data_IF_200212567297
#
_entry.id   IF_200212567297
#
_cell.length_a   1.000
_cell.length_b   1.000
_cell.length_c   1.000
_cell.angle_alpha   90.00
_cell.angle_beta   90.00
_cell.angle_gamma   90.00
#
_symmetry.space_group_name_H-M   'P 1'
#
loop_
_entity.id
_entity.type
_entity.pdbx_description
1 polymer ?
#
# COMPACT_ATOMS: atom_id res chain seq x y z
N UNK A 1 0.39 -19.57 13.01
CA UNK A 1 1.58 -18.89 14.00
C UNK A 1 2.32 -17.95 12.75
N UNK A 2 2.42 -17.12 13.03
CA UNK A 2 3.57 -16.14 11.72
C UNK A 2 4.78 -16.01 11.92
N UNK A 3 5.50 -15.74 11.15
CA UNK A 3 6.99 -15.62 11.36
C UNK A 3 7.01 -14.47 11.63
N UNK A 4 8.16 -13.18 12.13
CA UNK A 4 8.80 -12.03 12.19
C UNK A 4 9.17 -11.72 11.03
N UNK A 5 9.22 -10.27 10.59
CA UNK A 5 9.05 -10.00 9.28
C UNK A 5 10.99 -9.83 9.33
N UNK A 6 11.38 -10.32 8.25
CA UNK A 6 13.04 -9.82 7.98
C UNK A 6 13.44 -8.38 8.37
N UNK A 7 14.70 -8.65 9.36
CA UNK A 7 14.58 -7.24 9.41
C UNK A 7 16.64 -6.50 8.59
N UNK A 8 17.13 -7.67 8.18
CA UNK A 8 18.30 -7.67 7.59
C UNK A 8 18.14 -6.96 6.19
N UNK A 9 17.93 -5.67 5.61
CA UNK A 9 17.23 -4.60 4.80
C UNK A 9 17.23 -2.79 4.82
N UNK A 10 17.36 -2.44 3.83
CA UNK A 10 17.72 -1.34 3.96
C UNK A 10 16.44 0.24 3.02
N UNK A 11 16.28 -0.89 2.10
CA UNK A 11 14.85 -0.50 1.18
C UNK A 11 13.84 -1.12 0.73
N UNK A 12 12.80 -0.59 0.46
CA UNK A 12 11.57 -1.33 0.75
C UNK A 12 10.91 -0.26 -0.45
N UNK A 13 10.60 -1.06 -1.23
CA UNK A 13 9.28 -0.63 -2.11
C UNK A 13 8.07 -0.89 -1.97
N UNK A 14 6.85 -0.02 -1.53
CA UNK A 14 5.53 -0.05 -1.54
C UNK A 14 5.23 0.00 -2.98
N UNK A 15 4.65 -0.88 -4.25
CA UNK A 15 4.13 -0.62 -4.85
C UNK A 15 2.64 -1.25 -5.08
N UNK A 16 1.96 -0.35 -5.27
CA UNK A 16 0.15 -0.44 -5.25
C UNK A 16 0.08 0.31 -6.45
N UNK A 17 -1.49 -0.04 -6.81
CA UNK A 17 -2.57 0.45 -7.59
C UNK A 17 -2.94 2.29 -7.80
N UNK A 18 -3.70 2.06 -6.32
CA UNK A 18 -3.53 3.76 -6.03
C UNK A 18 -3.36 4.21 -5.16
N UNK A 19 -3.73 5.68 -4.60
CA UNK A 19 -3.26 6.19 -3.62
C UNK A 19 -4.09 5.98 -3.10
N UNK A 20 -3.83 5.92 -1.31
CA UNK A 20 -4.43 5.39 0.00
C UNK A 20 -4.29 3.94 0.33
N UNK A 21 -3.98 3.06 -1.00
CA UNK A 21 -3.59 1.77 -0.54
C UNK A 21 -2.59 1.22 0.33
N UNK A 22 -1.56 1.79 0.98
CA UNK A 22 -0.43 1.39 1.36
C UNK A 22 -1.18 2.25 2.82
N UNK A 23 -2.28 2.84 2.95
CA UNK A 23 -2.55 3.26 4.16
C UNK A 23 -3.73 2.46 4.84
N UNK A 24 -4.47 1.74 4.12
CA UNK A 24 -5.70 0.81 4.51
C UNK A 24 -5.17 -0.50 5.18
N UNK A 25 -3.82 -0.89 4.87
CA UNK A 25 -2.98 -1.80 5.59
C UNK A 25 -1.42 -2.00 6.25
N UNK A 26 -1.17 -1.59 5.30
CA UNK A 26 0.52 -1.53 5.47
C UNK A 26 1.03 -0.43 6.06
N UNK A 27 0.50 1.04 6.68
CA UNK A 27 1.26 2.56 6.91
C UNK A 27 1.91 2.33 8.42
N UNK A 28 1.40 1.21 9.41
CA UNK A 28 1.71 1.50 10.58
C UNK A 28 3.23 0.77 10.54
N UNK A 29 3.26 -0.57 9.70
CA UNK A 29 4.66 -0.79 9.79
C UNK A 29 5.74 -0.10 8.77
N UNK A 30 5.20 0.58 7.64
CA UNK A 30 6.06 1.76 7.04
C UNK A 30 6.52 2.65 8.41
N UNK A 31 5.82 3.04 9.22
CA UNK A 31 5.88 4.17 10.11
C UNK A 31 6.83 3.69 11.05
N UNK A 32 6.82 2.33 11.53
CA UNK A 32 8.09 1.45 12.02
C UNK A 32 9.18 1.83 11.67
N UNK A 33 9.12 1.49 10.03
CA UNK A 33 10.57 1.25 9.31
C UNK A 33 11.21 2.58 9.23
N UNK A 34 10.66 3.60 8.83
CA UNK A 34 10.74 4.65 8.45
C UNK A 34 11.43 5.19 9.71
N UNK A 35 10.72 5.26 10.74
CA UNK A 35 11.42 5.71 12.10
C UNK A 35 12.73 4.97 12.74
N UNK A 36 12.92 3.43 12.28
CA UNK A 36 13.84 3.05 12.56
C UNK A 36 15.33 2.88 11.49
N UNK A 37 15.01 4.16 10.21
CA UNK A 37 15.66 4.54 9.65
C UNK A 37 15.95 3.73 8.27
N UNK A 38 15.20 3.28 8.15
CA UNK A 38 14.90 2.15 6.92
C UNK A 38 14.21 2.89 5.49
N UNK A 39 14.78 3.02 4.88
CA UNK A 39 14.42 3.87 3.25
C UNK A 39 12.97 3.24 3.15
N UNK A 40 11.60 4.01 2.55
CA UNK A 40 10.77 3.31 2.01
C UNK A 40 10.40 4.23 0.53
N UNK A 41 10.42 3.93 -0.38
CA UNK A 41 9.62 4.52 -1.63
C UNK A 41 8.33 3.86 -2.24
N UNK A 42 7.16 4.57 -2.42
CA UNK A 42 6.33 4.73 -2.75
C UNK A 42 5.93 4.35 -4.18
N UNK A 43 5.31 3.55 -4.80
CA UNK A 43 5.52 3.55 -6.08
C UNK A 43 3.84 3.72 -6.55
N UNK A 44 3.02 4.15 -7.20
CA UNK A 44 1.48 4.17 -7.20
C UNK A 44 1.71 4.10 -8.70
N UNK A 45 0.73 3.04 -9.44
CA UNK A 45 0.87 2.63 -10.58
C UNK A 45 -0.53 3.50 -11.68
N UNK A 46 -1.39 4.41 -10.95
CA UNK A 46 -2.27 5.33 -11.13
C UNK A 46 -2.31 6.42 -10.25
N UNK A 47 -2.81 7.56 -10.18
CA UNK A 47 -3.29 9.27 -9.92
C UNK A 47 -4.57 8.53 -9.11
N UNK A 48 -5.06 6.90 -9.40
CA UNK A 48 -6.78 6.89 -8.45
C UNK A 48 -7.42 8.39 -8.96
N UNK A 49 -7.20 8.41 -10.57
CA UNK A 49 -8.19 9.65 -11.14
C UNK A 49 -9.87 9.40 -11.28
N UNK A 50 -9.75 8.03 -11.39
CA UNK A 50 -11.17 7.48 -11.61
C UNK A 50 -11.63 7.36 -10.51
N UNK A 51 -10.89 7.52 -9.04
CA UNK A 51 -11.87 6.99 -8.09
C UNK A 51 -12.76 7.74 -6.82
N UNK A 52 -12.63 9.14 -7.50
CA UNK A 52 -13.77 10.44 -7.01
C UNK A 52 -14.62 10.40 -7.49
N UNK A 53 -15.51 9.45 -7.25
CA UNK A 53 -17.64 10.01 -7.99
C UNK A 53 -17.72 11.66 -8.28
N UNK A 54 -18.07 11.66 -9.16
CA UNK A 54 -18.61 13.23 -9.40
C UNK A 54 -17.50 14.54 -9.43
N UNK A 55 -16.45 13.61 -9.27
CA UNK A 55 -15.17 14.76 -9.86
C UNK A 55 -14.79 14.27 -11.32
N UNK A 56 -13.92 15.17 -11.95
CA UNK A 56 -13.56 14.82 -13.48
C UNK A 56 -11.83 14.41 -13.25
N UNK A 57 -11.65 13.41 -14.04
CA UNK A 57 -10.47 12.74 -13.49
C UNK A 57 -9.63 13.59 -13.66
N UNK A 58 -8.66 14.42 -14.62
CA UNK A 58 -8.10 15.37 -14.76
C UNK A 58 -8.37 16.57 -13.12
N UNK A 59 -9.25 16.80 -12.31
CA UNK A 59 -9.21 17.07 -11.33
C UNK A 59 -8.80 16.28 -10.58
N UNK A 60 -9.34 15.03 -10.33
CA UNK A 60 -9.42 14.20 -8.76
C UNK A 60 -7.67 13.60 -9.10
N UNK A 61 -7.04 13.10 -10.05
CA UNK A 61 -5.65 12.85 -10.11
C UNK A 61 -4.59 13.53 -9.18
N UNK A 62 -4.53 14.96 -9.94
CA UNK A 62 -3.67 16.19 -8.79
C UNK A 62 -4.06 16.10 -7.05
N UNK A 63 -5.42 16.17 -6.86
CA UNK A 63 -5.63 15.89 -5.61
C UNK A 63 -5.24 14.96 -4.48
N UNK A 64 -5.69 13.86 -5.72
CA UNK A 64 -5.27 12.66 -4.73
C UNK A 64 -3.55 11.97 -4.73
N UNK A 65 -3.00 12.76 -5.84
CA UNK A 65 -1.79 12.87 -5.43
C UNK A 65 -0.89 13.43 -4.47
N UNK A 66 -1.97 14.93 -4.12
CA UNK A 66 -1.42 15.89 -3.16
C UNK A 66 -1.16 15.00 -1.89
N UNK A 67 -2.81 14.40 -1.90
CA UNK A 67 -3.08 13.90 -0.59
C UNK A 67 -2.39 12.54 -0.13
N UNK A 68 -1.68 11.95 -1.10
CA UNK A 68 -0.78 10.86 -1.18
C UNK A 68 0.85 11.71 -0.58
N UNK A 69 0.79 12.49 -1.13
CA UNK A 69 2.01 13.53 -0.90
C UNK A 69 2.40 13.52 0.61
N UNK A 70 0.64 14.21 1.17
CA UNK A 70 0.79 14.65 2.68
C UNK A 70 0.44 12.88 3.79
N UNK A 71 -0.02 12.27 3.05
CA UNK A 71 0.01 11.17 3.24
C UNK A 71 1.23 10.40 4.13
N UNK A 72 1.70 10.32 3.07
CA UNK A 72 3.52 9.70 2.78
C UNK A 72 4.19 10.51 3.72
N UNK A 73 4.27 11.66 4.12
CA UNK A 73 4.77 12.30 5.23
C UNK A 73 4.32 12.00 6.35
N UNK A 74 3.38 11.47 6.86
CA UNK A 74 3.05 11.37 8.23
C UNK A 74 3.76 9.90 8.66
N UNK A 75 4.21 9.25 7.94
CA UNK A 75 4.74 8.05 7.78
C UNK A 75 6.47 8.05 7.50
N UNK A 76 6.38 9.03 7.09
CA UNK A 76 8.10 9.08 6.95
C UNK A 76 8.35 9.23 5.77
N UNK A 77 7.61 8.43 4.73
CA UNK A 77 7.75 8.83 3.50
C UNK A 77 7.90 9.75 2.89
N UNK A 78 9.25 10.06 1.97
CA UNK A 78 9.78 11.47 1.30
C UNK A 78 9.68 10.90 -0.02
N UNK A 79 9.62 9.70 -0.91
CA UNK A 79 10.12 9.52 -2.42
C UNK A 79 8.58 8.92 -2.81
N UNK A 80 7.68 9.57 -3.79
CA UNK A 80 6.78 8.81 -4.67
C UNK A 80 7.28 8.57 -5.93
N UNK A 81 6.47 7.48 -6.53
CA UNK A 81 7.00 6.95 -7.95
C UNK A 81 5.82 7.65 -8.44
N UNK A 82 5.43 7.55 -9.57
CA UNK A 82 3.98 7.99 -10.13
C UNK A 82 4.17 6.86 -11.45
N UNK A 83 2.99 5.44 -11.74
CA UNK A 83 3.67 5.07 -12.96
C UNK A 83 2.88 6.00 -14.17
N UNK A 84 2.13 6.64 -14.28
CA UNK A 84 0.85 7.28 -15.03
C UNK A 84 0.08 6.69 -15.88
N UNK A 85 0.15 5.63 -14.84
CA UNK A 85 -0.84 4.67 -15.77
C UNK A 85 -2.61 4.66 -15.52
N UNK A 86 -3.10 4.50 -16.05
CA UNK A 86 -4.87 4.90 -16.08
C UNK A 86 -5.75 4.04 -15.23
N UNK A 87 -6.31 4.70 -14.24
CA UNK A 87 -7.24 4.04 -13.06
C UNK A 87 -8.06 3.71 -13.23
N UNK A 88 -8.35 1.88 -13.08
CA UNK A 88 -9.27 1.30 -13.31
C UNK A 88 -9.06 0.20 -14.39
N UNK A 89 -8.05 0.52 -15.32
CA UNK A 89 -7.85 -0.57 -16.67
C UNK A 89 -6.64 -0.73 -16.67
N UNK A 90 -5.58 -1.24 -15.46
CA UNK A 90 -4.29 -1.68 -14.99
C UNK A 90 -4.57 -2.96 -15.52
N UNK A 91 -5.24 -3.86 -15.50
CA UNK A 91 -5.38 -5.19 -15.67
C UNK A 91 -5.69 -5.07 -17.36
N UNK A 92 -5.69 -4.25 -18.63
CA UNK A 92 -5.89 -4.20 -19.57
C UNK A 92 -4.38 -3.30 -19.99
N UNK A 93 -4.21 -2.86 -19.33
CA UNK A 93 -2.88 -2.12 -19.57
C UNK A 93 -1.71 -2.73 -20.31
N UNK A 94 -1.09 -2.54 -21.33
CA UNK A 94 -0.08 -3.26 -22.36
C UNK A 94 1.45 -3.12 -21.42
N UNK A 95 1.54 -1.90 -20.95
CA UNK A 95 2.55 -1.06 -20.47
C UNK A 95 2.94 -1.58 -18.73
N UNK A 96 2.01 -1.92 -17.64
CA UNK A 96 1.91 -1.95 -16.72
C UNK A 96 3.25 -3.32 -16.46
N UNK A 97 3.74 -3.98 -16.91
CA UNK A 97 4.89 -4.96 -16.87
C UNK A 97 6.36 -3.92 -17.26
N UNK A 98 6.04 -3.14 -18.24
CA UNK A 98 7.47 -2.72 -18.48
C UNK A 98 7.26 -1.28 -17.78
N UNK A 99 6.50 -0.61 -17.01
CA UNK A 99 6.53 0.19 -16.20
C UNK A 99 6.99 -0.06 -15.03
N UNK A 100 6.44 -1.60 -14.51
CA UNK A 100 7.11 -2.18 -13.31
C UNK A 100 8.40 -2.81 -13.43
N UNK A 101 9.05 -2.95 -14.29
CA UNK A 101 10.33 -3.57 -14.86
C UNK A 101 11.20 -2.11 -14.32
N UNK A 102 10.86 -0.88 -15.42
CA UNK A 102 12.20 0.06 -15.05
C UNK A 102 12.01 0.73 -14.04
N UNK A 103 11.02 0.97 -12.92
CA UNK A 103 10.50 1.68 -11.82
C UNK A 103 11.73 0.35 -10.74
N UNK A 104 11.54 -0.69 -11.12
CA UNK A 104 12.45 -1.65 -10.00
C UNK A 104 13.99 -1.88 -10.30
N UNK A 105 14.35 -1.39 -11.74
CA UNK A 105 15.58 -1.47 -12.11
C UNK A 105 16.27 0.02 -11.70
N UNK A 106 15.13 0.93 -11.63
CA UNK A 106 15.72 2.51 -10.87
C UNK A 106 15.58 2.67 -9.83
N UNK A 107 15.15 2.08 -9.11
CA UNK A 107 15.32 2.02 -7.07
C UNK A 107 15.46 0.70 -6.47
N UNK A 108 16.40 0.18 -7.13
CA UNK A 108 16.47 -1.34 -6.44
C UNK A 108 16.55 -1.54 -4.84
N UNK A 109 15.94 -2.48 -4.49
CA UNK A 109 15.75 -2.92 -3.06
C UNK A 109 15.37 -4.56 -2.36
N UNK A 110 15.58 -4.66 -1.30
CA UNK A 110 15.50 -6.05 -0.95
C UNK A 110 14.43 -6.41 -0.67
N UNK A 111 13.53 -5.23 -0.78
CA UNK A 111 11.99 -6.60 0.04
C UNK A 111 10.58 -5.03 -0.90
N UNK A 112 10.31 -5.54 -1.56
CA UNK A 112 8.87 -5.38 -2.64
C UNK A 112 7.74 -5.39 -1.66
N UNK A 113 6.50 -4.80 -1.05
CA UNK A 113 5.16 -4.97 -0.55
C UNK A 113 4.11 -4.24 -1.38
N UNK A 114 3.56 -5.19 -1.78
CA UNK A 114 2.39 -4.72 -2.79
C UNK A 114 0.97 -4.94 -1.54
N UNK A 115 -0.16 -4.74 -2.20
CA UNK A 115 -1.72 -5.22 -1.64
C UNK A 115 -1.86 -6.50 -2.28
N UNK A 116 -3.31 -6.98 -1.51
CA UNK A 116 -3.70 -8.59 -1.69
C UNK A 116 -3.87 -8.70 -3.22
N UNK A 117 -3.57 -9.82 -4.13
CA UNK A 117 -3.75 -9.98 -5.19
C UNK A 117 -4.84 -11.39 -5.68
N UNK A 118 -5.58 -11.66 -4.46
CA UNK A 118 -6.20 -13.27 -4.91
C UNK A 118 -7.64 -12.19 -4.70
N UNK A 119 -8.64 -12.97 -5.64
CA UNK A 119 -9.83 -12.47 -6.27
C UNK A 119 -10.89 -12.18 -5.44
N UNK A 120 -10.74 -11.89 -4.01
CA UNK A 120 -11.56 -11.57 -2.87
C UNK A 120 -11.12 -11.40 -1.76
N UNK A 121 -11.21 -9.86 -1.22
CA UNK A 121 -10.69 -10.05 0.57
C UNK A 121 -11.26 -10.45 1.18
N UNK A 122 -12.58 -10.55 1.22
CA UNK A 122 -13.54 -11.58 1.87
C UNK A 122 -14.13 -12.40 0.97
N UNK A 123 -15.29 -13.20 1.08
CA UNK A 123 -16.03 -14.06 0.76
C UNK A 123 -17.45 -13.08 0.17
N UNK A 124 -17.49 -13.15 -0.84
CA UNK A 124 -18.41 -12.08 -1.20
C UNK A 124 -18.10 -10.83 -2.01
N UNK A 125 -16.72 -10.57 -1.41
CA UNK A 125 -16.34 -9.04 -1.35
C UNK A 125 -15.37 -9.12 -2.93
N UNK A 126 -15.18 -9.17 -4.02
CA UNK A 126 -14.59 -9.46 -5.04
C UNK A 126 -13.34 -8.38 -4.36
N UNK A 127 -12.34 -8.39 -5.06
CA UNK A 127 -10.78 -7.53 -5.08
C UNK A 127 -11.42 -6.86 -6.26
N UNK A 128 -10.43 -5.50 -6.08
CA UNK A 128 -10.25 -4.98 -7.45
C UNK A 128 -9.44 -5.53 -8.34
N UNK A 129 -9.65 -5.37 -10.10
CA UNK A 129 -8.97 -5.77 -10.58
C UNK A 129 -7.26 -5.33 -10.62
N UNK A 130 -6.96 -4.20 -11.06
CA UNK A 130 -6.11 -3.05 -10.62
C UNK A 130 -5.06 -3.29 -9.51
N UNK A 131 -5.61 -4.41 -8.61
CA UNK A 131 -4.45 -4.61 -7.54
C UNK A 131 -4.10 -5.91 -7.74
N UNK A 132 -4.96 -6.79 -8.27
CA UNK A 132 -4.66 -7.89 -9.09
C UNK A 132 -3.92 -8.19 -9.88
N UNK A 133 -4.33 -7.34 -10.64
CA UNK A 133 -2.83 -7.02 -12.39
C UNK A 133 -1.55 -6.44 -11.42
N UNK A 134 -1.41 -5.41 -10.37
CA UNK A 134 -0.04 -4.94 -10.01
C UNK A 134 0.92 -6.25 -9.49
N UNK A 135 -0.51 -6.77 -8.43
CA UNK A 135 0.33 -8.61 -7.47
C UNK A 135 0.44 -9.09 -8.78
N UNK A 136 0.06 -9.62 -9.53
CA UNK A 136 0.25 -10.73 -10.56
C UNK A 136 1.82 -10.51 -11.14
N UNK A 137 1.79 -9.18 -11.83
CA UNK A 137 3.05 -8.33 -12.23
C UNK A 137 4.11 -8.44 -11.03
N UNK A 138 4.20 -7.85 -10.42
CA UNK A 138 5.22 -8.23 -9.20
C UNK A 138 5.83 -9.56 -9.17
N UNK A 139 4.96 -10.79 -8.89
CA UNK A 139 5.28 -12.05 -8.58
C UNK A 139 5.90 -12.77 -9.93
N UNK A 140 5.62 -12.21 -10.98
CA UNK A 140 5.91 -12.88 -12.42
C UNK A 140 7.29 -11.96 -12.68
N UNK A 141 7.30 -10.72 -12.74
CA UNK A 141 8.79 -10.13 -12.66
C UNK A 141 9.84 -10.28 -11.49
N UNK A 142 9.30 -10.64 -10.45
CA UNK A 142 10.25 -10.70 -9.26
C UNK A 142 10.65 -12.71 -9.30
N UNK A 143 9.95 -13.26 -9.93
CA UNK A 143 10.48 -15.34 -9.43
C UNK A 143 11.54 -14.94 -10.00
N UNK A 144 12.38 -15.78 -8.87
CA UNK A 144 13.47 -16.41 -8.99
C UNK A 144 14.89 -15.35 -8.75
N UNK A 145 13.89 -13.80 -8.15
CA UNK A 145 15.22 -12.62 -7.99
C UNK A 145 15.49 -13.46 -6.61
N UNK A 146 16.30 -12.35 -5.70
CA UNK A 146 16.93 -12.21 -4.80
C UNK A 146 16.30 -11.04 -3.93
N UNK A 147 14.70 -11.12 -4.44
CA UNK A 147 13.90 -9.57 -3.46
C UNK A 147 12.59 -10.62 -2.71
N UNK A 148 12.79 -10.14 -1.45
CA UNK A 148 11.18 -10.59 -0.84
C UNK A 148 10.07 -9.52 -1.65
N UNK A 149 9.04 -10.61 -1.92
CA UNK A 149 8.00 -10.04 -2.18
C UNK A 149 7.08 -10.23 -1.03
N UNK A 150 6.01 -9.44 -1.05
CA UNK A 150 5.23 -9.31 0.53
C UNK A 150 3.92 -8.61 -0.06
N UNK A 151 2.83 -9.08 0.04
CA UNK A 151 1.66 -8.88 0.43
C UNK A 151 1.12 -8.59 1.53
N UNK A 152 0.22 -7.46 1.14
CA UNK A 152 -0.70 -7.31 2.70
C UNK A 152 -2.16 -7.67 2.35
N UNK A 153 -2.62 -9.23 2.65
CA UNK A 153 -3.75 -10.05 2.69
C UNK A 153 -3.88 -11.09 3.48
N UNK A 154 -5.01 -11.52 3.38
CA UNK A 154 -5.06 -12.82 4.46
C UNK A 154 -4.42 -13.67 4.21
N UNK A 155 -4.34 -14.81 5.28
CA UNK A 155 -3.40 -15.93 5.43
C UNK A 155 -1.81 -15.76 5.43
N UNK A 156 -1.52 -14.51 6.51
CA UNK A 156 -0.27 -14.09 6.58
C UNK A 156 0.42 -15.27 7.09
N UNK A 157 1.79 -14.90 6.37
CA UNK A 157 3.01 -15.83 7.12
C UNK A 157 3.95 -15.01 7.99
N UNK A 158 4.13 -13.58 7.85
CA UNK A 158 4.80 -12.94 8.37
C UNK A 158 4.21 -11.47 8.91
N UNK A 159 4.79 -11.47 9.97
CA UNK A 159 4.45 -9.84 10.92
C UNK A 159 4.89 -8.88 11.26
N UNK A 160 5.22 -7.54 11.24
CA UNK A 160 5.73 -6.46 11.97
C UNK A 160 4.93 -6.03 13.07
N UNK A 161 6.04 -6.10 14.41
CA UNK A 161 5.36 -5.52 15.64
C UNK A 161 5.61 -4.11 15.60
N UNK A 162 4.19 -3.73 15.44
CA UNK A 162 4.21 -2.04 15.64
C UNK A 162 4.20 -1.26 17.19
N UNK A 163 4.57 -0.13 17.26
CA UNK A 163 4.11 0.23 18.74
C UNK A 163 2.63 1.32 18.29
N UNK A 164 2.13 1.91 19.86
CA UNK A 164 0.44 2.93 19.59
C UNK A 164 1.70 4.31 18.72
N UNK A 165 2.52 4.78 18.40
CA UNK A 165 3.12 5.92 17.93
C UNK A 165 3.09 5.14 16.22
N UNK A 166 3.22 4.45 16.26
CA UNK A 166 2.93 3.40 14.44
C UNK A 166 1.72 4.11 14.49
N UNK A 167 1.06 3.36 14.99
CA UNK A 167 -0.59 2.88 14.45
C UNK A 167 -1.26 4.89 14.61
N UNK A 168 -0.92 5.69 15.71
CA UNK A 168 -1.57 7.01 15.97
C UNK A 168 -1.13 7.70 14.14
N UNK A 169 0.63 7.23 13.57
CA UNK A 169 1.21 7.67 12.48
C UNK A 169 0.52 7.37 11.30
N UNK A 170 -0.18 6.04 11.34
CA UNK A 170 -1.07 5.44 9.88
C UNK A 170 -2.42 5.87 10.19
N UNK A 171 -2.94 6.21 11.62
CA UNK A 171 -4.29 7.00 11.14
C UNK A 171 -4.25 8.63 10.39
N UNK A 172 -3.25 9.05 10.95
CA UNK A 172 -2.81 10.47 10.52
C UNK A 172 -2.49 10.62 8.90
N UNK A 173 -1.74 9.51 8.57
CA UNK A 173 -1.37 9.15 6.76
C UNK A 173 -2.75 9.06 6.25
N UNK A 174 -3.74 8.09 6.91
CA UNK A 174 -4.91 7.79 6.01
C UNK A 174 -6.19 8.85 6.32
N UNK A 175 -5.87 9.68 7.04
CA UNK A 175 -6.65 10.68 7.35
C UNK A 175 -6.44 12.23 6.35
N UNK A 176 -5.46 11.76 5.48
CA UNK A 176 -4.95 13.08 4.78
C UNK A 176 -5.45 12.62 3.42
N UNK A 177 -6.42 11.78 3.45
CA UNK A 177 -7.07 11.57 1.66
C UNK A 177 -7.97 12.04 2.32
N UNK A 178 -8.40 13.59 2.14
CA UNK A 178 -10.03 14.20 3.29
C UNK A 178 -10.54 14.11 1.78
N UNK A 179 -10.25 14.39 0.40
CA UNK A 179 -11.17 14.42 -0.55
C UNK A 179 -11.78 13.55 -0.73
N UNK A 180 -11.13 12.19 -1.00
CA UNK A 180 -11.48 10.85 -1.66
C UNK A 180 -11.98 10.04 -0.17
N UNK A 181 -11.86 10.33 0.95
CA UNK A 181 -12.33 9.69 2.09
C UNK A 181 -14.15 10.61 2.29
N UNK A 182 -13.86 11.63 2.29
CA UNK A 182 -15.07 12.25 2.21
C UNK A 182 -16.26 11.79 1.63
N UNK A 183 -16.31 11.72 0.38
CA UNK A 183 -16.74 10.96 -0.82
C UNK A 183 -17.59 9.75 -0.64
N UNK A 184 -16.50 9.10 -0.29
CA UNK A 184 -16.20 7.53 0.25
C UNK A 184 -17.68 7.39 1.25
N UNK A 185 -17.66 7.99 2.24
CA UNK A 185 -18.52 8.31 3.11
C UNK A 185 -18.58 9.60 4.00
N UNK A 186 -19.32 10.42 3.05
CA UNK A 186 -19.92 11.70 3.66
C UNK A 186 -20.67 12.01 4.50
N UNK A 187 -21.32 10.69 5.52
CA UNK A 187 -21.67 10.50 6.90
C UNK A 187 -20.88 10.68 8.05
N UNK A 188 -19.73 9.72 7.99
CA UNK A 188 -18.65 9.49 8.86
C UNK A 188 -17.30 10.49 8.73
N UNK A 189 -17.14 11.59 9.61
CA UNK A 189 -15.82 12.05 10.15
C UNK A 189 -14.89 11.46 9.29
N UNK A 190 -13.90 11.98 8.33
CA UNK A 190 -12.79 11.45 7.78
C UNK A 190 -11.79 11.32 9.08
N UNK A 191 -11.65 11.56 10.18
CA UNK A 191 -10.66 11.19 11.08
C UNK A 191 -11.37 9.95 11.74
N UNK A 192 -12.53 9.63 11.49
CA UNK A 192 -13.44 8.26 12.78
C UNK A 192 -13.05 7.59 11.94
N UNK A 193 -13.19 7.70 9.99
CA UNK A 193 -13.41 6.78 9.42
C UNK A 193 -11.69 6.30 9.07
N UNK A 194 -11.05 7.02 9.06
CA UNK A 194 -9.23 6.06 9.08
C UNK A 194 -8.66 5.61 10.13
N UNK A 195 -9.62 5.98 11.92
CA UNK A 195 -8.85 5.09 13.07
C UNK A 195 -9.47 3.80 12.99
N UNK A 196 -10.78 3.90 12.50
CA UNK A 196 -11.53 2.22 12.10
C UNK A 196 -10.91 1.74 11.37
N UNK A 197 -10.55 2.26 10.11
CA UNK A 197 -9.91 1.55 9.37
C UNK A 197 -8.50 1.16 9.65
N UNK A 198 -7.51 1.68 9.89
CA UNK A 198 -6.86 1.51 10.79
C UNK A 198 -6.72 0.29 11.63
N UNK A 199 -7.40 0.61 12.34
CA UNK A 199 -7.97 -0.41 13.60
C UNK A 199 -8.12 -1.89 13.15
N UNK A 200 -8.89 -2.03 11.94
CA UNK A 200 -9.32 -3.17 11.22
C UNK A 200 -7.92 -3.97 10.60
N UNK A 201 -7.40 -3.13 9.93
CA UNK A 201 -5.47 -3.85 9.52
C UNK A 201 -4.57 -4.18 10.64
N UNK A 202 -4.76 -3.67 11.65
CA UNK A 202 -3.39 -3.91 13.04
C UNK A 202 -4.23 -4.80 13.83
N UNK A 203 -3.22 -5.82 13.37
CA UNK A 203 -3.97 -7.32 14.52
C UNK A 203 -3.36 -6.66 15.92
N UNK A 204 -4.69 -6.52 17.18
CA UNK A 204 -3.97 -6.13 17.98
C UNK A 204 -4.62 -7.19 19.25
N UNK A 205 -3.66 -6.98 20.20
CA UNK A 205 -3.57 -7.42 21.71
C UNK A 205 -3.31 -6.80 22.68
N UNK A 206 -3.58 -7.60 23.75
CA UNK A 206 -3.28 -7.03 25.44
C UNK A 206 -1.36 -6.46 25.57
N UNK A 207 -0.76 -6.94 24.02
CA UNK A 207 0.70 -7.07 24.53
C UNK A 207 1.21 -6.47 23.61
N UNK A 208 0.62 -6.93 21.95
CA UNK A 208 1.16 -6.27 20.93
C UNK A 208 0.58 -5.61 19.67
N UNK A 209 0.57 -5.05 18.77
CA UNK A 209 0.18 -4.67 17.72
C UNK A 209 0.61 -5.09 16.67
N UNK A 210 0.40 -5.66 15.53
CA UNK A 210 0.47 -6.32 14.44
C UNK A 210 0.37 -5.99 12.90
N UNK A 211 0.80 -5.64 12.30
CA UNK A 211 0.64 -5.62 10.22
C UNK A 211 0.95 -6.74 10.25
N UNK A 212 0.25 -7.68 9.13
CA UNK A 212 0.51 -9.16 8.97
C UNK A 212 0.85 -8.63 7.45
N UNK A 213 1.76 -9.69 6.79
CA UNK A 213 2.12 -10.04 5.44
C UNK A 213 2.08 -11.30 5.37
N UNK A 214 2.01 -11.39 3.43
CA UNK A 214 2.64 -13.26 3.35
C UNK A 214 3.40 -13.05 2.30
N UNK A 215 4.61 -13.35 2.92
CA UNK A 215 5.95 -14.36 1.81
C UNK A 215 5.14 -14.62 0.31
N UNK A 216 5.20 -13.97 -1.03
CA UNK A 216 4.64 -14.62 -2.23
C UNK A 216 5.57 -15.13 -2.45
N UNK A 217 7.11 -14.82 -2.55
CA UNK A 217 8.09 -15.17 -3.35
C UNK A 217 9.32 -15.77 -2.22
N UNK A 218 9.50 -17.46 -2.15
CA UNK A 218 10.88 -17.83 -1.81
C UNK A 218 11.54 -18.09 -2.67
N UNK A 219 13.17 -17.34 -2.21
CA UNK A 219 13.94 -17.21 -2.98
C UNK A 219 15.23 -18.76 -2.88
#
# INVERSE_FOLDING_TARGET
MTLPFPEDWNHALVVVAHPDDPEYGMAAAVAKWTREGKRVTYVLASSGEAGIEGMDPEEAGPVREEEQRRSGAQVGVRELVWLDLPDGDLAESPTLDEALRQVLDAYPAEVVVTTYGGPEFEPGLPNQPDHIAVNEALAEILAGKSVWLFENGPAPTHHVLVEDEDVQAAIRALAEHQVYLSVLDPATPVKTQARAQVYRSVARSREDNRVHFRLMNQS
#
